data_IF_868634535233
#
_entry.id   IF_868634535233
#
_cell.length_a   1.000
_cell.length_b   1.000
_cell.length_c   1.000
_cell.angle_alpha   90.00
_cell.angle_beta   90.00
_cell.angle_gamma   90.00
#
_symmetry.space_group_name_H-M   'P 1'
#
loop_
_entity.id
_entity.type
_entity.pdbx_description
1 polymer ?
#
# COMPACT_ATOMS: atom_id res chain seq x y z
N UNK A 1 7.38 -5.23 3.74
CA UNK A 1 5.95 -5.36 3.72
C UNK A 1 5.08 -4.88 5.30
N UNK A 2 3.77 -4.51 5.08
CA UNK A 2 3.38 -3.89 6.04
C UNK A 2 2.34 -5.06 7.00
N UNK A 3 2.65 -4.29 8.67
CA UNK A 3 2.21 -5.11 9.18
C UNK A 3 0.24 -5.03 9.35
N UNK A 4 -0.61 -6.13 9.76
CA UNK A 4 -1.90 -6.17 9.09
C UNK A 4 -2.41 -5.35 10.27
N UNK A 5 -1.98 -5.26 11.48
CA UNK A 5 -2.31 -4.27 12.58
C UNK A 5 -2.42 -2.73 11.76
N UNK A 6 -1.55 -2.10 11.14
CA UNK A 6 -1.58 -0.95 10.68
C UNK A 6 -2.71 -1.22 9.52
N UNK A 7 -2.98 -1.80 9.00
CA UNK A 7 -4.50 -2.04 7.64
C UNK A 7 -5.49 -2.06 8.68
N UNK A 8 -5.41 -3.10 10.08
CA UNK A 8 -6.68 -3.10 10.72
C UNK A 8 -7.06 -1.72 11.44
N UNK A 9 -6.31 -0.51 11.48
CA UNK A 9 -6.24 0.50 12.39
C UNK A 9 -6.70 1.47 11.20
N UNK A 10 -6.30 1.44 9.61
CA UNK A 10 -6.75 2.17 8.87
C UNK A 10 -8.15 2.12 8.49
N UNK A 11 -8.76 0.70 8.73
CA UNK A 11 -10.09 0.38 8.43
C UNK A 11 -10.62 0.85 9.49
N UNK A 12 -10.56 0.40 10.54
CA UNK A 12 -11.32 1.00 12.22
C UNK A 12 -11.56 2.90 12.17
N UNK A 13 -10.43 3.55 11.52
CA UNK A 13 -10.63 5.56 11.22
C UNK A 13 -11.36 5.48 10.63
N UNK A 14 -11.20 4.41 8.88
CA UNK A 14 -12.12 4.70 7.89
C UNK A 14 -13.48 4.19 8.43
N UNK A 15 -13.84 3.38 9.39
CA UNK A 15 -15.60 3.15 9.17
C UNK A 15 -15.71 4.39 10.14
N UNK A 16 -14.88 4.56 11.83
CA UNK A 16 -15.12 5.61 12.23
C UNK A 16 -15.53 6.87 11.49
N UNK A 17 -14.89 7.51 10.16
CA UNK A 17 -14.81 8.61 9.52
C UNK A 17 -16.32 8.65 8.76
N UNK A 18 -17.06 7.34 8.34
CA UNK A 18 -17.98 7.29 8.20
C UNK A 18 -19.56 7.06 8.89
N UNK A 19 -19.08 7.17 10.05
CA UNK A 19 -20.39 6.74 10.80
C UNK A 19 -20.33 8.13 11.74
N UNK A 20 -19.00 8.77 11.95
CA UNK A 20 -19.07 10.34 12.58
C UNK A 20 -17.68 10.79 12.33
N UNK A 21 -17.85 12.11 12.38
CA UNK A 21 -17.01 12.94 11.87
C UNK A 21 -15.42 12.63 12.72
N UNK A 22 -14.24 12.55 11.74
CA UNK A 22 -13.00 12.89 12.60
C UNK A 22 -12.63 13.69 12.94
N UNK A 23 -11.65 13.73 13.98
CA UNK A 23 -10.64 14.90 14.74
C UNK A 23 -9.71 14.94 13.78
N UNK A 24 -9.45 15.81 13.51
CA UNK A 24 -8.13 16.54 12.57
C UNK A 24 -7.02 15.89 13.20
N UNK A 25 -6.57 15.28 14.15
CA UNK A 25 -5.67 14.44 15.03
C UNK A 25 -6.04 12.99 14.44
N UNK A 26 -7.19 12.57 14.22
CA UNK A 26 -7.01 11.36 13.56
C UNK A 26 -7.26 10.94 12.19
N UNK A 27 -7.37 12.05 11.36
CA UNK A 27 -7.23 12.47 9.96
C UNK A 27 -6.01 12.69 9.27
N UNK A 28 -5.15 12.99 10.51
CA UNK A 28 -3.35 13.07 10.24
C UNK A 28 -3.18 11.98 10.63
N UNK A 29 -3.45 10.99 11.51
CA UNK A 29 -3.11 9.59 11.58
C UNK A 29 -3.29 8.57 10.41
N UNK A 30 -4.90 8.52 10.16
CA UNK A 30 -4.84 8.14 8.84
C UNK A 30 -4.19 8.38 7.70
N UNK A 31 -3.80 9.83 7.26
CA UNK A 31 -2.89 10.13 5.99
C UNK A 31 -1.75 9.67 6.96
N UNK A 32 -0.64 9.29 7.60
CA UNK A 32 0.41 9.23 7.73
C UNK A 32 0.23 7.57 7.49
N UNK A 33 -0.75 6.79 7.68
CA UNK A 33 -0.55 5.40 7.52
C UNK A 33 -1.04 4.82 6.10
N UNK A 34 -1.74 5.85 5.42
CA UNK A 34 -2.36 5.81 4.25
C UNK A 34 -0.72 5.58 3.11
N UNK A 35 0.17 7.11 3.60
CA UNK A 35 1.13 6.86 2.88
C UNK A 35 2.20 5.98 3.24
N UNK A 36 2.37 5.19 3.87
CA UNK A 36 3.23 4.75 4.52
C UNK A 36 2.69 2.76 4.20
N UNK A 37 1.37 3.44 3.65
CA UNK A 37 0.88 1.86 3.24
C UNK A 37 0.77 1.71 1.60
N UNK A 38 0.26 3.16 0.64
CA UNK A 38 0.85 3.41 -0.71
C UNK A 38 2.18 2.97 -1.12
N UNK A 39 3.31 3.31 0.18
CA UNK A 39 4.88 3.28 -0.40
C UNK A 39 5.37 1.56 -0.14
N UNK A 40 5.08 1.20 0.63
CA UNK A 40 5.18 -0.43 0.82
C UNK A 40 4.57 -1.14 -0.08
N UNK A 41 3.41 -0.97 -0.28
CA UNK A 41 2.64 -1.34 -1.83
C UNK A 41 3.63 -1.34 -3.01
N UNK A 42 3.97 -0.14 -2.95
CA UNK A 42 4.78 0.45 -4.79
C UNK A 42 6.00 -0.12 -4.32
N UNK A 43 6.65 -0.25 -3.21
CA UNK A 43 8.25 -1.05 -3.13
C UNK A 43 8.01 -2.71 -3.26
N UNK A 44 6.77 -3.17 -2.66
CA UNK A 44 7.03 -4.60 -3.25
C UNK A 44 6.33 -4.79 -4.61
N UNK A 45 4.91 -4.00 -5.32
CA UNK A 45 4.64 -4.51 -6.76
C UNK A 45 5.97 -4.09 -7.36
N UNK A 46 6.99 -2.57 -7.32
CA UNK A 46 8.07 -2.84 -8.40
C UNK A 46 9.10 -3.82 -8.34
N UNK A 47 9.54 -4.44 -6.92
CA UNK A 47 9.88 -5.47 -6.43
C UNK A 47 9.85 -7.31 -7.19
N UNK A 48 8.12 -7.34 -7.44
CA UNK A 48 7.75 -8.25 -8.17
C UNK A 48 7.66 -8.01 -9.65
N UNK A 49 7.35 -6.92 -10.11
CA UNK A 49 7.58 -6.41 -11.52
C UNK A 49 9.28 -6.93 -11.75
N UNK A 50 10.05 -6.28 -10.86
CA UNK A 50 11.28 -6.63 -11.40
C UNK A 50 12.12 -7.82 -11.37
N UNK A 51 11.77 -9.01 -10.35
CA UNK A 51 11.37 -10.16 -10.43
C UNK A 51 10.58 -11.07 -11.62
N UNK A 52 10.19 -10.44 -12.38
CA UNK A 52 9.29 -10.31 -13.44
C UNK A 52 10.15 -10.31 -14.71
N UNK A 53 10.97 -9.25 -14.53
CA UNK A 53 11.52 -8.11 -15.86
C UNK A 53 12.79 -9.64 -16.24
N UNK A 54 13.51 -10.16 -15.40
CA UNK A 54 14.78 -11.12 -15.44
C UNK A 54 14.48 -12.52 -15.56
N UNK A 55 13.76 -13.33 -16.78
CA UNK A 55 14.17 -14.20 -17.18
C UNK A 55 15.81 -14.14 -18.39
N UNK A 56 16.66 -14.51 -18.45
CA UNK A 56 17.26 -13.98 -19.15
C UNK A 56 17.13 -15.18 -20.53
N UNK A 57 16.14 -15.99 -20.84
CA UNK A 57 15.76 -16.28 -21.81
C UNK A 57 14.85 -16.67 -22.28
N UNK A 58 14.19 -14.97 -22.24
CA UNK A 58 12.79 -14.79 -22.91
C UNK A 58 13.13 -13.76 -23.80
N UNK A 59 12.93 -14.42 -25.24
CA UNK A 59 12.86 -13.89 -26.91
C UNK A 59 11.53 -13.27 -26.45
N UNK A 60 11.34 -11.66 -26.25
CA UNK A 60 10.33 -11.46 -26.84
C UNK A 60 10.19 -9.69 -27.21
N UNK A 61 11.00 -10.42 -28.23
CA UNK A 61 11.52 -9.04 -29.06
C UNK A 61 11.30 -9.46 -30.69
N UNK A 62 11.85 -10.68 -31.33
CA UNK A 62 11.88 -10.64 -33.02
C UNK A 62 11.46 -12.13 -33.24
N UNK A 63 10.07 -11.59 -33.40
CA UNK A 63 9.93 -11.94 -35.06
C UNK A 63 8.28 -11.74 -35.23
#
# INVERSE_FOLDING_TARGET
>A
MIDPKKIERINELARKARESSLSEEEKAEQAILRREYVEAVKTNLKSSLDSLACQPDCDCGKH
#
